data_IF_855086954433
#
_entry.id   IF_855086954433
#
_cell.length_a   1.000
_cell.length_b   1.000
_cell.length_c   1.000
_cell.angle_alpha   90.00
_cell.angle_beta   90.00
_cell.angle_gamma   90.00
#
_symmetry.space_group_name_H-M   'P 1'
#
loop_
_entity.id
_entity.type
_entity.pdbx_description
1 polymer ?
#
# COMPACT_ATOMS: atom_id res chain seq x y z
N UNK A 1 26.57 -16.54 14.81
CA UNK A 1 25.59 -15.58 15.36
C UNK A 1 25.43 -14.10 14.55
N UNK A 2 24.48 -13.86 13.32
CA UNK A 2 24.55 -12.78 12.86
C UNK A 2 24.28 -11.62 13.79
N UNK A 3 25.08 -10.54 13.77
CA UNK A 3 24.90 -9.27 13.93
C UNK A 3 23.80 -8.81 13.28
N UNK A 4 22.36 -8.68 13.28
CA UNK A 4 21.25 -7.81 13.86
C UNK A 4 22.01 -6.73 13.45
N UNK A 5 22.28 -6.41 12.21
CA UNK A 5 22.95 -4.83 12.14
C UNK A 5 22.59 -3.64 12.18
N UNK A 6 22.53 -3.23 13.51
CA UNK A 6 21.73 -2.03 13.83
C UNK A 6 20.71 -1.30 12.37
N UNK A 7 19.26 -1.49 12.96
CA UNK A 7 18.87 -1.38 11.52
C UNK A 7 18.92 0.57 11.90
N UNK A 8 19.20 1.22 10.87
CA UNK A 8 19.54 2.55 10.68
C UNK A 8 17.76 3.51 11.45
N UNK A 9 17.79 4.23 12.88
CA UNK A 9 16.44 4.28 13.31
C UNK A 9 15.70 5.14 12.07
N UNK A 10 17.17 6.23 11.04
CA UNK A 10 16.56 6.94 9.98
C UNK A 10 15.65 6.03 8.83
N UNK A 11 16.50 4.80 8.70
CA UNK A 11 15.57 3.44 8.14
C UNK A 11 14.17 3.20 8.19
N UNK A 12 14.03 3.02 9.37
CA UNK A 12 12.36 2.43 10.07
C UNK A 12 11.67 3.81 9.81
N UNK A 13 12.09 5.50 10.00
CA UNK A 13 11.13 6.10 10.07
C UNK A 13 10.86 6.78 8.58
N UNK A 14 12.18 6.57 7.85
CA UNK A 14 12.01 6.38 6.21
C UNK A 14 11.18 5.14 5.52
N UNK A 15 10.68 4.16 5.91
CA UNK A 15 9.83 3.01 5.80
C UNK A 15 8.66 3.38 5.98
N UNK A 16 8.46 3.67 7.69
CA UNK A 16 6.81 4.34 7.61
C UNK A 16 6.83 5.42 7.03
N UNK A 17 7.06 6.51 6.46
CA UNK A 17 6.80 7.37 5.87
C UNK A 17 6.06 6.73 4.53
N UNK A 18 7.26 5.90 4.01
CA UNK A 18 6.59 5.34 2.68
C UNK A 18 5.61 4.43 2.59
N UNK A 19 5.26 3.81 3.97
CA UNK A 19 4.00 3.00 3.74
C UNK A 19 2.65 3.50 4.21
N UNK A 20 3.01 4.23 4.81
CA UNK A 20 1.82 5.71 5.30
C UNK A 20 1.50 6.52 3.42
N UNK A 21 2.48 7.10 3.03
CA UNK A 21 2.37 7.29 1.82
C UNK A 21 1.55 6.47 0.52
N UNK A 22 2.13 5.12 0.59
CA UNK A 22 1.83 3.95 -0.14
C UNK A 22 0.23 4.39 0.32
N UNK A 23 -0.17 4.42 1.45
CA UNK A 23 -1.69 3.64 1.58
C UNK A 23 -2.25 5.14 1.19
N UNK A 24 -1.68 6.31 1.53
CA UNK A 24 -3.06 7.31 0.87
C UNK A 24 -2.28 7.48 -0.61
N UNK A 25 -1.88 7.37 -1.41
CA UNK A 25 -2.02 6.69 -2.69
C UNK A 25 -3.24 5.70 -3.09
N UNK A 26 -2.88 4.83 -2.62
CA UNK A 26 -3.53 3.33 -2.66
C UNK A 26 -4.96 4.12 -2.44
N UNK A 27 -5.22 4.91 -1.23
CA UNK A 27 -6.69 5.67 -0.75
C UNK A 27 -7.36 6.67 -2.39
N UNK A 28 -6.47 7.40 -2.58
CA UNK A 28 -6.68 8.46 -4.02
C UNK A 28 -6.85 7.69 -5.03
N UNK A 29 -5.49 6.44 -5.44
CA UNK A 29 -6.48 6.21 -6.75
C UNK A 29 -7.78 5.09 -6.61
N UNK A 30 -8.05 4.30 -5.38
CA UNK A 30 -9.10 4.11 -5.29
C UNK A 30 -10.19 4.61 -5.38
N UNK A 31 -10.18 5.67 -5.20
CA UNK A 31 -10.66 6.80 -5.15
C UNK A 31 -11.41 7.31 -6.55
N UNK A 32 -10.24 8.02 -7.17
CA UNK A 32 -10.18 7.85 -8.72
C UNK A 32 -11.17 7.18 -9.81
N UNK A 33 -10.63 5.58 -9.09
CA UNK A 33 -11.06 4.43 -9.62
C UNK A 33 -12.77 4.41 -9.27
N UNK A 34 -13.25 5.08 -8.79
CA UNK A 34 -14.99 4.96 -8.48
C UNK A 34 -15.21 4.00 -7.42
N UNK A 35 -14.47 3.63 -6.66
CA UNK A 35 -14.75 2.27 -5.51
C UNK A 35 -15.13 2.47 -4.33
N UNK A 36 -15.81 4.08 -4.26
CA UNK A 36 -16.21 4.38 -3.06
C UNK A 36 -15.84 4.06 -1.60
N UNK A 37 -16.93 3.27 -1.16
CA UNK A 37 -16.32 2.48 0.15
C UNK A 37 -15.21 1.83 0.45
N UNK A 38 -15.06 1.20 -0.79
CA UNK A 38 -13.52 0.30 -0.98
C UNK A 38 -12.06 0.69 -0.92
N UNK A 39 -12.44 2.06 -1.40
CA UNK A 39 -11.00 2.88 -1.32
C UNK A 39 -10.46 3.33 -0.31
N UNK A 40 -11.68 3.40 1.00
CA UNK A 40 -10.94 3.33 2.78
C UNK A 40 -10.55 2.01 2.99
N UNK A 41 -10.49 0.87 2.63
CA UNK A 41 -10.16 -0.27 2.62
C UNK A 41 -8.77 -0.68 2.33
N UNK A 42 -8.73 0.41 0.77
CA UNK A 42 -7.55 -0.29 0.34
C UNK A 42 -6.23 1.33 0.82
N UNK A 43 -6.90 2.01 1.44
CA UNK A 43 -5.73 2.84 2.26
C UNK A 43 -5.47 2.81 3.54
N UNK A 44 -6.19 1.39 4.63
CA UNK A 44 -5.69 1.50 5.50
C UNK A 44 -4.80 -0.39 5.37
N UNK A 45 -5.28 -0.52 4.53
CA UNK A 45 -4.48 -2.07 4.02
C UNK A 45 -3.15 -2.07 3.69
N UNK A 46 -2.97 -0.56 2.86
CA UNK A 46 -2.01 -0.41 2.02
C UNK A 46 -0.85 0.77 3.09
N UNK A 47 -1.51 0.74 4.25
CA UNK A 47 -0.75 1.17 5.66
C UNK A 47 -0.12 0.26 6.26
N UNK A 48 -0.75 -0.99 6.42
CA UNK A 48 -0.34 -2.01 7.07
C UNK A 48 0.96 -3.05 6.59
N UNK A 49 1.19 -3.47 5.36
CA UNK A 49 1.86 -4.14 5.09
C UNK A 49 2.50 -3.55 3.17
N UNK A 50 3.36 -3.48 3.02
CA UNK A 50 4.46 -3.29 2.20
C UNK A 50 5.18 -4.60 1.73
N UNK A 51 4.96 -5.30 0.21
CA UNK A 51 4.07 -4.88 -0.93
C UNK A 51 2.69 -5.31 -1.06
N UNK A 52 2.57 -6.34 -0.48
CA UNK A 52 1.20 -7.29 -0.74
C UNK A 52 0.12 -6.71 -1.13
N UNK A 53 -0.32 -5.51 -0.63
CA UNK A 53 -2.05 -4.59 -0.48
C UNK A 53 -1.35 -4.38 -1.91
N UNK A 54 -0.35 -3.57 -2.53
CA UNK A 54 0.05 -2.97 -3.61
C UNK A 54 -0.45 -4.72 -5.11
N UNK A 55 0.36 -5.75 -4.75
CA UNK A 55 -0.33 -6.90 -5.39
C UNK A 55 -1.74 -7.24 -5.41
N UNK A 56 -2.34 -7.00 -4.45
CA UNK A 56 -3.65 -8.02 -4.35
C UNK A 56 -4.51 -6.13 -5.21
N UNK A 57 -4.04 -5.21 -4.76
CA UNK A 57 -4.94 -3.86 -5.74
C UNK A 57 -4.88 -4.41 -6.96
N UNK A 58 -3.66 -4.57 -7.94
CA UNK A 58 -3.19 -5.01 -8.83
C UNK A 58 -4.19 -5.84 -9.35
N UNK A 59 -4.15 -7.14 -8.56
CA UNK A 59 -4.82 -8.69 -9.33
C UNK A 59 -6.55 -7.94 -8.99
N UNK A 60 -6.64 -7.74 -8.06
CA UNK A 60 -8.23 -7.84 -7.72
C UNK A 60 -8.80 -5.93 -8.58
N UNK A 61 -8.42 -5.15 -8.87
CA UNK A 61 -8.96 -4.12 -8.76
C UNK A 61 -8.44 -3.15 -10.49
N UNK A 62 -6.89 -3.80 -10.89
CA UNK A 62 -6.56 -3.19 -12.20
C UNK A 62 -7.07 -4.34 -13.13
N UNK A 63 -6.89 -5.57 -12.96
CA UNK A 63 -6.87 -6.84 -14.26
C UNK A 63 -8.69 -6.90 -14.43
N UNK A 64 -9.64 -6.73 -13.24
CA UNK A 64 -11.10 -7.15 -13.83
C UNK A 64 -11.68 -5.95 -15.01
N UNK A 65 -10.43 -4.71 -14.68
CA UNK A 65 -11.47 -3.68 -15.40
C UNK A 65 -10.97 -3.48 -16.27
N UNK A 66 -10.29 -4.44 -17.06
CA UNK A 66 -9.77 -4.82 -18.52
C UNK A 66 -10.52 -5.47 -19.58
N UNK A 67 -11.62 -5.69 -18.65
CA UNK A 67 -12.76 -6.78 -19.08
C UNK A 67 -13.99 -6.32 -19.87
N UNK A 68 -13.96 -4.80 -20.27
CA UNK A 68 -15.41 -4.03 -20.48
C UNK A 68 -15.34 -3.99 -22.20
#
# INVERSE_FOLDING_TARGET
MNDVSEVPVWVLVGMTILVLSQGLCLFTDARKRGLGKMAWFWGIWGSTTMPLPLVLYWFIVIRPRRKK
#
